data_IF_115456338103
#
_entry.id   IF_115456338103
#
_cell.length_a   1.000
_cell.length_b   1.000
_cell.length_c   1.000
_cell.angle_alpha   90.00
_cell.angle_beta   90.00
_cell.angle_gamma   90.00
#
_symmetry.space_group_name_H-M   'P 1'
#
loop_
_entity.id
_entity.type
_entity.pdbx_description
1 polymer ?
#
# COMPACT_ATOMS: atom_id res chain seq x y z
N UNK A 1 5.83 2.88 9.98
CA UNK A 1 5.81 2.34 8.91
C UNK A 1 5.35 1.03 8.66
N UNK A 2 4.61 0.48 7.32
CA UNK A 2 4.31 -1.33 7.72
C UNK A 2 5.24 -1.87 6.67
N UNK A 3 5.74 -3.10 6.61
CA UNK A 3 6.90 -3.85 5.70
C UNK A 3 5.55 -4.69 5.10
N UNK A 4 5.98 -4.81 3.55
CA UNK A 4 5.19 -5.56 2.59
C UNK A 4 6.44 -7.08 2.46
N UNK A 5 5.59 -7.85 3.14
CA UNK A 5 6.71 -9.36 3.45
C UNK A 5 6.10 -10.03 2.27
N UNK A 6 5.85 -10.02 1.19
CA UNK A 6 5.40 -10.62 -0.03
C UNK A 6 6.70 -10.07 -1.43
N UNK A 7 7.11 -9.62 -0.86
CA UNK A 7 8.47 -8.06 -1.89
C UNK A 7 9.57 -8.70 -1.33
N UNK A 8 10.47 -9.22 -2.27
CA UNK A 8 11.88 -9.99 -2.05
C UNK A 8 12.47 -9.06 -3.25
N UNK A 9 13.92 -8.34 -2.98
CA UNK A 9 14.66 -8.16 -3.98
C UNK A 9 15.27 -9.65 -5.00
N UNK A 10 15.59 -9.56 -5.69
CA UNK A 10 15.70 -10.47 -6.57
C UNK A 10 17.17 -10.99 -5.90
N UNK A 11 17.73 -10.22 -5.10
CA UNK A 11 19.32 -10.95 -4.71
C UNK A 11 18.76 -11.18 -2.76
N UNK A 12 17.43 -11.56 -2.60
CA UNK A 12 17.37 -12.73 -1.04
C UNK A 12 18.26 -13.18 -0.59
N UNK A 13 19.01 -13.36 0.74
CA UNK A 13 20.18 -14.12 0.82
C UNK A 13 19.25 -14.99 1.77
N UNK A 14 17.88 -14.90 2.01
CA UNK A 14 17.21 -15.30 3.27
C UNK A 14 17.71 -14.78 5.00
N UNK A 15 18.80 -13.95 4.68
CA UNK A 15 18.82 -13.05 6.10
C UNK A 15 19.13 -11.46 6.02
N UNK A 16 17.47 -10.96 6.79
CA UNK A 16 17.24 -9.18 6.63
C UNK A 16 19.16 -8.63 6.87
N UNK A 17 19.29 -8.39 6.30
CA UNK A 17 20.93 -7.46 6.28
C UNK A 17 20.60 -5.91 6.69
N UNK A 18 20.47 -5.69 7.69
CA UNK A 18 19.96 -4.11 8.04
C UNK A 18 20.98 -2.70 7.49
N UNK A 19 22.01 -3.47 6.54
CA UNK A 19 22.89 -2.75 6.03
C UNK A 19 23.07 -2.23 4.67
N UNK A 20 21.89 -2.98 3.72
CA UNK A 20 21.53 -3.68 2.41
C UNK A 20 20.50 -2.03 2.27
N UNK A 21 20.42 -1.70 1.14
CA UNK A 21 19.28 -0.51 1.32
C UNK A 21 18.17 -1.11 0.59
N UNK A 22 17.02 -0.30 0.51
CA UNK A 22 15.96 -0.98 0.13
C UNK A 22 14.85 0.18 -0.90
N UNK A 23 13.93 -0.36 -0.60
CA UNK A 23 12.95 0.62 -1.84
C UNK A 23 11.78 1.05 -0.78
N UNK A 24 11.40 2.15 -0.60
CA UNK A 24 9.96 2.07 0.08
C UNK A 24 9.02 3.18 -0.37
N UNK A 25 7.56 2.66 -0.33
CA UNK A 25 6.55 3.09 -1.23
C UNK A 25 6.18 3.97 -0.31
N UNK A 26 5.96 5.76 -0.48
CA UNK A 26 5.38 6.81 0.03
C UNK A 26 3.70 6.86 0.17
N UNK A 27 2.81 6.36 0.98
CA UNK A 27 1.44 6.63 0.39
C UNK A 27 0.83 7.89 1.23
N UNK A 28 -0.17 8.66 1.12
CA UNK A 28 -0.98 8.49 -0.30
C UNK A 28 -0.27 9.39 -1.53
N UNK A 29 0.93 9.47 -1.41
CA UNK A 29 1.55 10.19 -2.72
C UNK A 29 1.91 9.15 -3.76
N UNK A 30 1.95 7.89 -3.31
CA UNK A 30 2.35 7.08 -4.64
C UNK A 30 3.32 7.62 -5.37
N UNK A 31 4.86 7.68 -4.13
CA UNK A 31 6.41 7.56 -5.13
C UNK A 31 7.03 6.79 -3.86
N UNK A 32 8.05 6.21 -5.06
CA UNK A 32 9.09 4.99 -4.42
C UNK A 32 9.85 6.10 -4.18
N UNK A 33 10.57 5.63 -3.29
CA UNK A 33 11.94 5.98 -2.52
C UNK A 33 12.82 4.92 -2.78
N UNK A 34 14.28 4.92 -3.50
CA UNK A 34 15.05 3.78 -3.61
C UNK A 34 16.37 4.14 -2.84
N UNK A 35 16.60 2.93 -2.60
CA UNK A 35 18.19 3.22 -2.01
C UNK A 35 18.25 3.56 -0.10
N UNK A 36 16.97 3.47 0.37
CA UNK A 36 16.70 3.89 1.84
C UNK A 36 17.96 3.12 2.27
N UNK A 37 18.34 3.45 3.20
CA UNK A 37 19.09 2.43 4.53
C UNK A 37 18.59 3.04 5.91
N UNK A 38 18.67 2.09 7.08
CA UNK A 38 18.10 2.63 8.38
C UNK A 38 18.66 3.91 8.18
N UNK A 39 19.56 4.20 8.66
CA UNK A 39 20.11 5.73 8.96
C UNK A 39 19.99 7.22 8.09
N UNK A 40 19.07 6.48 7.08
CA UNK A 40 18.51 7.87 6.35
C UNK A 40 16.83 7.77 6.48
N UNK A 41 16.26 7.20 7.80
CA UNK A 41 15.13 7.24 7.94
C UNK A 41 14.58 8.48 8.54
N UNK A 42 15.39 9.18 9.04
CA UNK A 42 14.95 10.33 9.22
C UNK A 42 15.23 11.60 8.49
N UNK A 43 16.20 11.57 7.57
CA UNK A 43 15.53 12.05 6.55
C UNK A 43 14.87 11.90 5.72
N UNK A 44 14.45 10.84 4.47
CA UNK A 44 13.21 10.21 4.37
C UNK A 44 12.14 10.94 5.05
N UNK A 45 11.76 10.55 6.26
CA UNK A 45 10.55 11.08 6.79
C UNK A 45 10.38 13.00 6.40
N UNK A 46 11.49 14.08 7.10
CA UNK A 46 11.82 15.66 6.50
C UNK A 46 11.71 15.44 5.01
N UNK A 47 11.87 14.66 4.05
CA UNK A 47 11.68 15.20 3.06
C UNK A 47 10.21 14.87 2.15
N UNK A 48 10.48 13.29 2.32
CA UNK A 48 8.86 12.98 1.70
C UNK A 48 7.93 12.45 2.63
N UNK A 49 7.95 13.10 3.80
CA UNK A 49 6.15 12.75 4.65
C UNK A 49 6.26 14.07 5.04
N UNK A 50 6.89 15.08 5.94
CA UNK A 50 6.72 16.23 6.86
C UNK A 50 6.90 16.84 5.70
N UNK A 51 7.72 17.70 4.64
CA UNK A 51 7.43 18.68 3.51
C UNK A 51 7.32 17.46 2.35
N UNK A 52 6.39 17.21 1.77
CA UNK A 52 5.89 16.59 0.52
C UNK A 52 6.46 17.77 -0.82
N UNK A 53 7.53 17.39 -1.61
CA UNK A 53 7.82 17.84 -2.79
C UNK A 53 6.62 18.60 -3.42
N UNK A 54 6.25 19.12 -3.19
CA UNK A 54 5.21 19.78 -4.79
C UNK A 54 5.95 20.21 -5.80
N UNK A 55 5.56 19.10 -7.03
CA UNK A 55 6.28 19.83 -8.26
C UNK A 55 6.25 21.05 -9.01
N UNK A 56 5.93 21.87 -8.22
CA UNK A 56 5.88 23.33 -8.32
C UNK A 56 7.48 24.44 -8.02
N UNK A 57 8.17 24.00 -8.18
CA UNK A 57 9.62 24.99 -8.30
C UNK A 57 10.85 24.47 -8.66
N UNK A 58 10.91 24.99 -10.62
CA UNK A 58 11.82 24.78 -11.03
C UNK A 58 13.60 25.48 -9.90
N UNK A 59 14.62 24.69 -10.66
CA UNK A 59 16.01 25.23 -10.26
C UNK A 59 16.16 26.14 -9.16
N UNK A 60 16.26 25.30 -8.04
CA UNK A 60 17.31 26.12 -6.97
C UNK A 60 18.57 24.74 -6.87
N UNK A 61 19.64 26.04 -6.53
CA UNK A 61 20.25 24.52 -6.37
C UNK A 61 20.49 23.52 -4.89
N UNK A 62 20.31 22.53 -5.69
CA UNK A 62 20.19 21.71 -4.35
C UNK A 62 21.15 20.68 -4.46
N UNK A 63 21.90 20.63 -2.92
CA UNK A 63 22.80 20.31 -2.21
C UNK A 63 22.83 18.86 -3.07
N UNK A 64 24.03 18.32 -3.50
CA UNK A 64 23.95 17.16 -4.18
C UNK A 64 24.21 16.15 -3.01
N UNK A 65 23.34 15.89 -1.40
CA UNK A 65 24.17 15.50 -0.54
C UNK A 65 22.80 13.66 -0.96
N UNK A 66 21.93 13.37 -1.14
CA UNK A 66 21.49 12.40 -0.93
C UNK A 66 21.28 11.19 -1.91
N UNK A 67 21.91 10.28 -2.06
CA UNK A 67 21.55 8.81 -2.59
C UNK A 67 19.81 8.35 -2.50
N UNK A 68 19.32 8.65 -2.12
CA UNK A 68 17.71 8.19 -2.58
C UNK A 68 17.14 8.91 -3.11
N UNK A 69 16.67 8.48 -4.61
CA UNK A 69 15.82 8.72 -5.43
C UNK A 69 14.71 8.44 -5.40
N UNK A 70 14.07 9.86 -5.67
CA UNK A 70 12.41 9.29 -5.99
C UNK A 70 12.26 8.91 -7.28
N UNK A 71 11.14 8.55 -7.24
CA UNK A 71 10.11 8.15 -8.85
C UNK A 71 8.62 7.97 -8.95
N UNK A 72 8.00 7.83 -9.81
CA UNK A 72 6.45 7.73 -9.27
C UNK A 72 6.28 6.05 -9.51
N UNK A 73 5.08 5.54 -8.51
CA UNK A 73 4.71 4.54 -8.44
C UNK A 73 3.61 4.98 -9.73
N UNK A 74 3.40 3.24 -10.80
CA UNK A 74 3.17 3.51 -11.93
C UNK A 74 1.57 3.03 -11.62
N UNK A 75 1.31 2.37 -10.19
CA UNK A 75 0.03 1.84 -10.20
C UNK A 75 -1.68 2.79 -10.06
N UNK A 76 -2.15 2.45 -9.86
CA UNK A 76 -3.23 3.03 -9.85
C UNK A 76 -4.31 3.36 -8.40
N UNK A 77 -3.93 1.86 -7.98
CA UNK A 77 -4.22 1.16 -6.63
C UNK A 77 -3.55 0.62 -5.99
N UNK A 78 -3.32 0.71 -4.88
CA UNK A 78 -2.82 -0.52 -3.97
C UNK A 78 -3.41 -1.25 -3.14
N UNK A 79 -3.70 -2.50 -2.54
CA UNK A 79 -4.34 -2.78 -1.88
C UNK A 79 -3.38 -3.62 -0.59
N UNK A 80 -3.37 -3.67 0.36
CA UNK A 80 -2.73 -4.01 1.62
C UNK A 80 -3.52 -4.54 2.48
N UNK A 81 -3.10 -5.98 2.35
CA UNK A 81 -3.41 -7.18 3.26
C UNK A 81 -2.41 -7.57 4.70
N UNK A 82 -3.02 -7.22 5.75
CA UNK A 82 -2.57 -7.85 6.97
C UNK A 82 -1.91 -9.36 6.86
N UNK A 83 -0.69 -9.85 6.79
CA UNK A 83 -0.50 -11.25 6.41
C UNK A 83 0.30 -11.90 7.46
N UNK A 84 0.56 -11.50 8.65
CA UNK A 84 1.15 -11.86 9.83
C UNK A 84 0.47 -13.16 10.34
N UNK A 85 1.42 -14.26 10.68
CA UNK A 85 1.05 -15.17 11.39
C UNK A 85 1.20 -15.27 13.22
N UNK A 86 2.28 -14.20 13.42
CA UNK A 86 2.58 -14.45 14.75
C UNK A 86 1.59 -14.25 16.03
N UNK A 87 1.28 -14.89 17.10
CA UNK A 87 0.71 -14.08 17.92
C UNK A 87 -0.93 -15.02 17.89
N UNK A 88 -1.74 -14.20 16.51
CA UNK A 88 -3.40 -14.59 16.03
C UNK A 88 -2.46 -15.17 14.29
N UNK A 89 -2.86 -16.34 14.02
CA UNK A 89 -2.44 -16.49 12.50
C UNK A 89 -3.80 -16.24 11.62
N UNK A 90 -4.68 -15.49 12.24
CA UNK A 90 -6.01 -15.65 10.96
C UNK A 90 -6.17 -15.04 9.98
N UNK A 91 -5.19 -13.78 10.24
CA UNK A 91 -4.53 -12.74 9.20
C UNK A 91 -3.91 -13.49 8.26
N UNK A 92 -2.65 -14.02 8.46
CA UNK A 92 -1.64 -14.91 7.42
C UNK A 92 -2.75 -16.19 7.03
N UNK A 93 -3.96 -16.44 7.47
CA UNK A 93 -4.65 -17.54 6.88
C UNK A 93 -5.49 -16.84 5.83
N UNK A 94 -6.13 -15.93 5.82
CA UNK A 94 -6.82 -15.64 5.54
C UNK A 94 -6.95 -14.10 4.14
N UNK A 95 -5.51 -13.95 4.50
CA UNK A 95 -5.02 -12.99 3.41
C UNK A 95 -4.79 -13.75 2.11
N UNK A 96 -4.01 -14.36 1.92
CA UNK A 96 -4.29 -15.56 0.62
C UNK A 96 -5.55 -15.71 0.20
N UNK A 97 -5.87 -16.04 0.73
CA UNK A 97 -7.44 -16.22 0.13
C UNK A 97 -8.50 -15.05 -0.29
N UNK A 98 -8.22 -13.85 0.39
CA UNK A 98 -8.76 -12.54 0.04
C UNK A 98 -7.61 -11.86 -1.33
N UNK A 99 -6.55 -12.28 -1.39
CA UNK A 99 -5.53 -11.43 -2.48
C UNK A 99 -6.14 -12.85 -3.41
N UNK A 100 -6.53 -13.97 -3.59
CA UNK A 100 -6.69 -15.10 -4.35
C UNK A 100 -8.14 -14.10 -5.61
N UNK A 101 -8.81 -13.69 -4.21
CA UNK A 101 -10.37 -13.69 -5.09
C UNK A 101 -10.33 -12.16 -5.33
N UNK A 102 -9.60 -11.22 -5.06
CA UNK A 102 -9.17 -10.22 -5.46
C UNK A 102 -8.66 -10.09 -6.69
N UNK A 103 -7.94 -10.90 -6.90
CA UNK A 103 -7.42 -11.55 -8.28
C UNK A 103 -8.44 -11.55 -9.81
N UNK A 104 -9.24 -12.47 -9.01
CA UNK A 104 -9.86 -13.17 -9.83
C UNK A 104 -11.46 -12.41 -10.36
N UNK A 105 -11.54 -11.08 -9.62
CA UNK A 105 -12.34 -10.04 -9.92
C UNK A 105 -11.45 -8.77 -10.56
N UNK A 106 -10.29 -8.75 -10.37
CA UNK A 106 -9.69 -7.71 -11.49
C UNK A 106 -9.42 -8.13 -12.18
N UNK A 107 -8.66 -9.32 -13.03
CA UNK A 107 -8.34 -9.81 -14.05
C UNK A 107 -9.31 -9.97 -15.38
N UNK A 108 -10.15 -10.01 -14.93
CA UNK A 108 -11.15 -9.93 -16.31
C UNK A 108 -11.29 -8.05 -16.74
N UNK A 109 -10.91 -7.21 -15.70
CA UNK A 109 -10.96 -6.12 -16.21
C UNK A 109 -9.73 -5.20 -16.62
N UNK A 110 -8.70 -6.39 -16.68
CA UNK A 110 -7.26 -6.34 -16.96
C UNK A 110 -6.72 -5.41 -16.28
N UNK A 111 -7.05 -5.02 -14.82
CA UNK A 111 -6.45 -4.48 -13.59
C UNK A 111 -5.82 -5.11 -12.64
N UNK A 112 -5.18 -6.32 -12.70
CA UNK A 112 -4.27 -7.09 -12.06
C UNK A 112 -2.86 -6.75 -12.36
N UNK A 113 -2.50 -6.35 -11.19
CA UNK A 113 -0.71 -6.67 -11.48
C UNK A 113 -0.40 -7.06 -10.33
N UNK A 114 0.22 -8.20 -10.91
CA UNK A 114 1.59 -9.14 -9.91
C UNK A 114 2.10 -7.93 -9.72
N UNK A 115 3.91 -8.91 -8.84
CA UNK A 115 4.90 -8.57 -8.74
C UNK A 115 5.77 -8.36 -9.91
N UNK A 116 5.92 -9.44 -11.00
CA UNK A 116 6.43 -9.23 -12.06
C UNK A 116 6.05 -8.26 -13.27
N UNK A 117 4.55 -7.82 -13.04
CA UNK A 117 4.00 -6.79 -13.86
C UNK A 117 4.21 -5.47 -13.83
N UNK A 118 5.15 -4.94 -14.91
CA UNK A 118 5.29 -3.78 -15.29
C UNK A 118 4.84 -2.95 -16.04
N UNK A 119 3.64 -3.29 -16.66
CA UNK A 119 2.49 -2.30 -17.16
C UNK A 119 1.85 -1.27 -16.16
N UNK A 120 1.83 0.14 -16.62
CA UNK A 120 0.94 0.72 -15.54
C UNK A 120 0.09 0.84 -15.55
N UNK A 121 -0.43 1.50 -14.38
CA UNK A 121 -1.39 1.48 -14.02
C UNK A 121 -2.54 0.30 -13.23
N UNK A 122 -3.53 -0.11 -12.94
CA UNK A 122 -3.89 -1.31 -12.67
C UNK A 122 -3.65 -1.43 -10.60
N UNK A 123 -3.86 -2.34 -10.24
CA UNK A 123 -3.57 -2.89 -8.90
C UNK A 123 -2.97 -3.43 -8.47
N UNK A 124 -2.13 -3.26 -7.21
CA UNK A 124 -1.23 -4.23 -7.04
C UNK A 124 -1.77 -4.63 -5.55
N UNK A 125 -1.47 -5.73 -4.85
CA UNK A 125 -2.15 -6.37 -4.09
C UNK A 125 -0.85 -6.87 -3.59
N UNK A 126 -0.58 -6.31 -1.99
CA UNK A 126 0.47 -6.80 -1.47
C UNK A 126 0.08 -7.35 -0.03
N UNK A 127 1.04 -8.54 0.60
CA UNK A 127 1.03 -8.89 1.68
C UNK A 127 1.70 -7.79 2.89
N UNK A 128 0.88 -7.54 3.77
CA UNK A 128 2.18 -6.38 4.77
C UNK A 128 2.04 -7.06 6.34
N UNK A 129 3.35 -6.53 7.21
CA UNK A 129 3.25 -6.94 8.45
C UNK A 129 1.82 -6.42 9.65
N UNK A 130 1.74 -7.18 10.34
CA UNK A 130 0.81 -6.89 11.35
C UNK A 130 -0.01 -5.58 11.59
N UNK A 131 -0.99 -4.92 11.31
CA UNK A 131 -1.97 -4.16 11.08
C UNK A 131 -3.54 -4.48 11.66
N UNK A 132 -4.07 -3.04 12.31
CA UNK A 132 -5.30 -2.94 12.81
C UNK A 132 -5.82 -3.79 13.84
N UNK A 133 -5.01 -5.06 14.54
CA UNK A 133 -5.37 -6.12 15.55
C UNK A 133 -6.39 -6.58 15.25
N UNK A 134 -5.94 -8.10 16.13
CA UNK A 134 -6.60 -9.16 15.60
C UNK A 134 -7.99 -9.49 15.84
N UNK A 135 -8.50 -8.27 16.85
CA UNK A 135 -10.15 -8.47 16.74
C UNK A 135 -10.87 -8.03 15.96
N UNK A 136 -10.35 -7.37 14.56
CA UNK A 136 -11.08 -7.03 13.43
C UNK A 136 -10.42 -7.62 11.85
N UNK A 137 -9.68 -8.67 12.36
CA UNK A 137 -8.83 -9.72 10.86
C UNK A 137 -10.34 -10.17 10.67
N UNK A 138 -10.03 -10.09 8.80
CA UNK A 138 -8.81 -9.47 7.62
C UNK A 138 -8.71 -7.69 7.94
N UNK A 139 -7.81 -7.13 8.07
CA UNK A 139 -7.93 -5.99 7.63
C UNK A 139 -7.15 -5.60 6.55
N UNK A 140 -7.97 -4.84 5.48
CA UNK A 140 -7.14 -4.60 4.02
C UNK A 140 -7.51 -2.93 3.54
N UNK A 141 -6.53 -2.31 3.38
CA UNK A 141 -6.38 -1.22 3.34
C UNK A 141 -6.25 -0.42 1.48
N UNK A 142 -7.29 -0.16 1.14
CA UNK A 142 -6.97 0.08 -0.30
C UNK A 142 -6.89 1.88 -0.44
N UNK A 143 -6.12 2.18 -1.24
CA UNK A 143 -5.20 3.48 -1.82
C UNK A 143 -5.82 3.87 -3.24
N UNK A 144 -6.28 4.68 -3.37
CA UNK A 144 -6.71 5.11 -4.55
C UNK A 144 -5.98 6.24 -5.04
N UNK A 145 -5.06 6.66 -6.21
CA UNK A 145 -4.27 7.34 -6.30
C UNK A 145 -4.78 8.73 -6.96
N UNK A 146 -5.91 8.33 -8.06
CA UNK A 146 -6.30 9.21 -8.66
C UNK A 146 -6.80 10.68 -7.92
N UNK A 147 -8.11 9.33 -6.88
CA UNK A 147 -8.90 10.23 -5.84
C UNK A 147 -8.71 10.68 -4.69
N UNK A 148 -6.71 10.81 -4.22
CA UNK A 148 -6.13 10.46 -3.49
C UNK A 148 -6.95 10.01 -1.84
N UNK A 149 -7.48 8.63 -1.80
CA UNK A 149 -8.41 8.30 -0.99
C UNK A 149 -7.58 7.34 0.10
N UNK A 150 -7.99 6.93 0.82
CA UNK A 150 -7.53 5.44 1.56
C UNK A 150 -8.71 5.30 2.16
N UNK A 151 -9.66 3.55 1.83
CA UNK A 151 -10.08 3.17 2.69
C UNK A 151 -10.24 1.64 3.58
N UNK A 152 -9.72 2.18 4.76
CA UNK A 152 -9.57 0.82 5.32
C UNK A 152 -10.44 0.23 5.94
N UNK A 153 -10.50 -1.44 5.61
CA UNK A 153 -11.83 -2.15 5.88
C UNK A 153 -11.16 -3.22 7.20
N UNK A 154 -12.37 -3.65 7.84
CA UNK A 154 -11.85 -4.98 8.67
C UNK A 154 -12.79 -6.12 8.01
N UNK A 155 -12.56 -7.20 8.99
CA UNK A 155 -13.69 -8.25 8.76
C UNK A 155 -13.65 -8.89 7.46
N UNK A 156 -13.15 -8.67 6.55
CA UNK A 156 -13.02 -8.87 5.16
C UNK A 156 -13.04 -10.58 5.01
N UNK A 157 -14.41 -11.04 4.16
CA UNK A 157 -13.88 -12.28 3.99
C UNK A 157 -14.30 -12.76 2.23
N UNK A 158 -13.66 -13.73 1.67
CA UNK A 158 -13.63 -14.22 0.18
C UNK A 158 -14.98 -13.07 -0.83
N UNK A 159 -16.48 -13.52 0.33
CA UNK A 159 -17.14 -13.06 -0.24
C UNK A 159 -17.39 -11.44 -0.47
N UNK A 160 -16.96 -10.69 0.03
CA UNK A 160 -16.81 -9.21 0.42
C UNK A 160 -15.95 -8.94 -1.11
N UNK A 161 -15.30 -10.05 -1.64
CA UNK A 161 -13.88 -9.05 -2.31
C UNK A 161 -14.67 -8.64 -3.93
N UNK A 162 -15.56 -9.80 -4.65
CA UNK A 162 -16.43 -8.97 -5.76
C UNK A 162 -17.15 -7.38 -5.60
N UNK A 163 -17.37 -7.21 -3.81
CA UNK A 163 -18.31 -5.63 -3.83
C UNK A 163 -17.12 -4.98 -3.74
N UNK A 164 -16.02 -5.27 -3.07
CA UNK A 164 -14.63 -4.50 -2.78
C UNK A 164 -14.59 -4.27 -4.03
N UNK A 165 -13.93 -4.89 -5.26
CA UNK A 165 -13.74 -4.11 -6.37
C UNK A 165 -14.60 -3.39 -7.24
N UNK A 166 -15.85 -4.08 -7.01
CA UNK A 166 -16.69 -2.91 -7.90
C UNK A 166 -17.15 -1.73 -7.23
N UNK A 167 -16.93 -1.52 -5.81
CA UNK A 167 -17.74 -0.42 -5.35
C UNK A 167 -16.63 0.15 -4.53
N UNK A 168 -15.69 -0.43 -3.37
CA UNK A 168 -14.39 0.42 -3.08
C UNK A 168 -13.35 0.45 -4.12
N UNK A 169 -12.78 -0.53 -4.70
CA UNK A 169 -11.53 -0.49 -5.53
C UNK A 169 -11.96 0.87 -6.77
N UNK A 170 -12.59 0.74 -7.19
CA UNK A 170 -13.67 1.31 -8.61
C UNK A 170 -14.18 3.02 -8.16
N UNK A 171 -15.05 2.89 -7.28
CA UNK A 171 -15.97 3.96 -7.38
C UNK A 171 -15.57 4.48 -5.61
N UNK A 172 -14.28 4.23 -4.62
CA UNK A 172 -14.59 5.03 -3.43
C UNK A 172 -15.78 4.66 -2.70
N UNK A 173 -16.36 3.94 -2.87
CA UNK A 173 -17.69 3.31 -1.69
C UNK A 173 -17.80 2.24 -1.24
N UNK A 174 -18.02 2.64 -0.15
CA UNK A 174 -18.24 1.82 1.41
C UNK A 174 -19.12 0.47 1.28
N UNK A 175 -19.31 -0.73 1.30
CA UNK A 175 -20.58 -1.66 1.01
C UNK A 175 -20.94 -1.44 2.59
N UNK A 176 -20.22 -1.98 3.73
CA UNK A 176 -20.71 -1.98 4.91
C UNK A 176 -20.25 -1.67 5.86
N UNK A 177 -20.36 0.24 6.19
CA UNK A 177 -19.92 1.06 6.47
C UNK A 177 -19.51 0.94 8.34
N UNK A 178 -20.85 0.17 8.64
CA UNK A 178 -21.40 -0.38 10.33
C UNK A 178 -20.15 -1.03 10.54
N UNK A 179 -19.81 -2.28 9.82
CA UNK A 179 -19.30 -3.20 10.20
C UNK A 179 -18.16 -3.34 9.62
N UNK A 180 -17.56 -2.59 8.74
CA UNK A 180 -15.82 -3.10 8.45
C UNK A 180 -15.40 -1.67 8.17
N UNK A 181 -15.90 -0.71 8.41
CA UNK A 181 -15.22 0.48 8.04
C UNK A 181 -14.29 0.87 9.29
N UNK A 182 -12.98 0.79 8.87
CA UNK A 182 -12.24 1.33 10.14
C UNK A 182 -11.51 2.63 10.32
N UNK A 183 -11.73 3.56 9.00
CA UNK A 183 -11.20 4.97 8.96
C UNK A 183 -10.90 4.58 7.76
N UNK A 184 -10.26 6.06 7.05
CA UNK A 184 -10.20 6.78 6.08
C UNK A 184 -10.09 8.07 5.51
N UNK A 185 -9.52 8.43 4.61
CA UNK A 185 -9.57 9.76 3.91
C UNK A 185 -10.14 9.89 2.53
N UNK A 186 -10.27 11.41 2.07
CA UNK A 186 -10.47 11.02 1.03
C UNK A 186 -10.29 12.92 0.71
N UNK A 187 -9.35 13.46 0.13
CA UNK A 187 -8.48 14.63 0.34
C UNK A 187 -8.98 15.50 -0.83
N UNK A 188 -9.89 14.81 -2.03
CA UNK A 188 -10.22 15.24 -3.33
C UNK A 188 -11.70 16.09 -2.25
N UNK A 189 -12.57 15.24 -1.79
CA UNK A 189 -13.10 15.71 -0.79
C UNK A 189 -13.76 16.26 0.17
N UNK A 190 -12.29 16.64 1.40
CA UNK A 190 -12.03 16.90 2.05
C UNK A 190 -12.32 16.26 3.40
N UNK A 191 -13.09 15.00 3.46
CA UNK A 191 -13.42 14.00 4.24
C UNK A 191 -12.35 13.57 4.72
N UNK A 192 -12.48 12.96 6.17
CA UNK A 192 -11.84 11.94 6.94
C UNK A 192 -12.71 10.96 7.89
N UNK A 193 -12.41 10.32 8.20
CA UNK A 193 -13.18 9.03 9.05
C UNK A 193 -11.80 8.43 9.75
N UNK A 194 -12.06 8.36 11.46
CA UNK A 194 -11.97 7.80 12.27
C UNK A 194 -12.16 6.82 13.16
#
# INVERSE_FOLDING_TARGET
MVSASNIQPPDYSGTDDPSKPTTVLILPSFTFIDSVSQADVPDLIHRFVDSPVTEKSGIGPVTPTSHMAARPCELDYVVLLCSHRRRDARCGITAPLIKRELERHLRPLGLDRDADDSRPGGAGIFFVSHVGGHKFSANVLIYRKKDQQMIWLARVRPEHCEGIVKYTLLQGKVVHPEDQLRGGFDRCRGVTSW
#
